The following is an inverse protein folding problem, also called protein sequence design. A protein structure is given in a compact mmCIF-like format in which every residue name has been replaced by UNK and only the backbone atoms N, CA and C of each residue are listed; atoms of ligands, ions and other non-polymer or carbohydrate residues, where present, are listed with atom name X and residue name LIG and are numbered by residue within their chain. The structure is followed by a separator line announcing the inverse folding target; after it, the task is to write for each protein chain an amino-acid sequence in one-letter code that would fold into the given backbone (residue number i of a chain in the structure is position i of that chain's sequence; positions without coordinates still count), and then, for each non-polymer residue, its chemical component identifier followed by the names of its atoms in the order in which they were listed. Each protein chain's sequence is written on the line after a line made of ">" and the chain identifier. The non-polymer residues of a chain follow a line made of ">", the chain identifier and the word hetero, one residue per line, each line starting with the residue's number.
data_IF_364464546830
#
_entry.id   IF_364464546830
#
_cell.length_a   1.000
_cell.length_b   1.000
_cell.length_c   1.000
_cell.angle_alpha   90.00
_cell.angle_beta   90.00
_cell.angle_gamma   90.00
#
_symmetry.space_group_name_H-M   'P 1'
#
loop_
_entity.id
_entity.type
_entity.pdbx_description
1 polymer ?
#
# COMPACT_ATOMS: atom_id res chain seq x y z
N UNK A 1 10.32 16.59 -15.81
CA UNK A 1 9.22 15.58 -15.88
C UNK A 1 9.70 14.68 -15.09
N UNK A 2 10.75 14.55 -15.04
CA UNK A 2 11.22 13.43 -14.26
C UNK A 2 10.78 13.39 -12.95
N UNK A 3 11.23 14.39 -11.93
CA UNK A 3 10.67 15.24 -10.69
C UNK A 3 9.20 15.51 -10.52
N UNK A 4 8.89 15.71 -11.40
CA UNK A 4 7.34 15.37 -11.13
C UNK A 4 6.19 14.08 -11.06
N UNK A 5 6.90 13.30 -11.62
CA UNK A 5 6.88 11.70 -11.44
C UNK A 5 6.94 11.65 -10.12
N UNK A 6 8.49 11.40 -9.62
CA UNK A 6 8.29 11.30 -8.08
C UNK A 6 7.98 12.05 -7.12
N UNK A 7 7.41 13.41 -7.24
CA UNK A 7 6.52 14.39 -6.76
C UNK A 7 5.10 13.33 -6.49
N UNK A 8 4.44 13.53 -7.21
CA UNK A 8 3.05 12.58 -7.67
C UNK A 8 3.27 10.98 -6.86
N UNK A 9 4.19 10.28 -7.10
CA UNK A 9 4.30 9.39 -6.68
C UNK A 9 4.52 9.54 -5.07
N UNK A 10 5.28 9.65 -4.64
CA UNK A 10 5.65 9.90 -3.07
C UNK A 10 4.22 10.71 -2.30
N UNK A 11 3.95 11.54 -2.85
CA UNK A 11 2.18 12.22 -2.33
C UNK A 11 1.52 11.17 -2.38
N UNK A 12 1.12 10.53 -3.38
CA UNK A 12 -0.19 9.14 -3.09
C UNK A 12 0.43 8.21 -2.48
N UNK A 13 1.84 8.05 -2.15
CA UNK A 13 2.25 6.97 -0.97
C UNK A 13 2.00 7.59 0.52
N UNK A 14 2.27 8.66 0.49
CA UNK A 14 2.22 9.15 1.83
C UNK A 14 0.65 9.51 2.20
N UNK A 15 -0.21 9.82 1.30
CA UNK A 15 -1.88 9.70 1.43
C UNK A 15 -2.31 8.36 1.70
N UNK A 16 -1.86 7.67 0.84
CA UNK A 16 -2.60 5.97 1.05
C UNK A 16 -1.88 5.64 2.22
N UNK A 17 -0.96 5.63 3.09
CA UNK A 17 -0.59 5.45 4.35
C UNK A 17 -1.12 6.05 5.26
N UNK A 18 -1.17 7.34 5.50
CA UNK A 18 -2.06 8.31 6.02
C UNK A 18 -3.61 7.89 6.29
N UNK A 19 -4.18 7.38 5.30
CA UNK A 19 -5.17 6.62 5.35
C UNK A 19 -5.50 5.94 6.12
N UNK A 20 -4.85 4.83 5.66
CA UNK A 20 -4.49 3.75 6.10
C UNK A 20 -4.39 3.52 7.54
N UNK A 21 -3.40 4.58 7.99
CA UNK A 21 -3.22 4.60 9.60
C UNK A 21 -4.18 5.05 10.44
N UNK A 22 -4.78 6.19 9.56
CA UNK A 22 -6.03 7.01 10.53
C UNK A 22 -6.78 5.94 10.09
N UNK A 23 -7.27 4.83 9.28
CA UNK A 23 -8.53 3.78 9.49
C UNK A 23 -8.26 3.08 10.49
N UNK A 24 -6.97 2.45 11.42
CA UNK A 24 -6.48 1.70 12.48
C UNK A 24 -6.87 2.27 13.82
N UNK A 25 -7.36 3.77 14.07
CA UNK A 25 -8.09 4.35 14.79
C UNK A 25 -9.92 3.98 14.85
N UNK A 26 -10.41 4.03 13.85
CA UNK A 26 -11.73 3.99 13.69
C UNK A 26 -12.15 2.62 13.22
N UNK A 27 -11.45 1.40 13.32
CA UNK A 27 -11.60 -0.29 12.67
C UNK A 27 -10.58 -0.72 13.31
N UNK A 28 -11.34 -2.08 13.14
CA UNK A 28 -10.23 -3.11 13.43
C UNK A 28 -9.34 -3.50 12.47
N UNK A 29 -7.56 -3.90 12.83
CA UNK A 29 -6.94 -4.20 11.94
C UNK A 29 -7.08 -4.99 11.17
N UNK A 30 -7.41 -6.22 11.06
CA UNK A 30 -8.57 -6.93 10.25
C UNK A 30 -9.04 -6.43 9.13
N UNK A 31 -10.40 -5.76 9.65
CA UNK A 31 -10.94 -4.84 8.67
C UNK A 31 -9.97 -4.14 8.07
N UNK A 32 -9.14 -3.44 8.26
CA UNK A 32 -8.26 -2.24 7.54
C UNK A 32 -6.96 -2.90 6.74
N UNK A 33 -6.94 -4.41 7.07
CA UNK A 33 -6.27 -4.82 6.15
C UNK A 33 -7.26 -5.44 5.06
N UNK A 34 -8.36 -6.08 5.43
CA UNK A 34 -8.90 -6.39 3.89
C UNK A 34 -9.35 -5.05 2.98
N UNK A 35 -10.23 -4.16 3.77
CA UNK A 35 -10.29 -3.03 2.37
C UNK A 35 -9.11 -2.39 1.71
N UNK A 36 -7.95 -2.73 2.19
CA UNK A 36 -7.01 -2.35 1.93
C UNK A 36 -6.56 -3.17 0.31
N UNK A 37 -6.57 -4.79 0.91
CA UNK A 37 -6.26 -5.34 0.01
C UNK A 37 -7.39 -5.46 -0.90
N UNK A 38 -8.61 -5.13 -1.04
CA UNK A 38 -9.53 -4.30 -2.42
C UNK A 38 -8.47 -3.82 -3.75
N UNK A 39 -7.15 -3.08 -3.18
CA UNK A 39 -6.68 -2.63 -4.50
C UNK A 39 -6.28 -4.16 -5.58
N UNK A 40 -6.13 -4.89 -4.75
CA UNK A 40 -6.23 -6.25 -6.10
C UNK A 40 -7.16 -6.13 -7.13
N UNK A 41 -8.61 -5.47 -6.85
CA UNK A 41 -9.27 -5.79 -7.53
C UNK A 41 -9.21 -4.03 -8.51
N UNK A 42 -9.13 -3.31 -7.75
CA UNK A 42 -9.23 -1.79 -8.40
C UNK A 42 -7.96 -1.58 -9.50
N UNK A 43 -6.55 -2.54 -9.23
CA UNK A 43 -5.73 -2.67 -10.62
C UNK A 43 -5.86 -3.12 -11.56
N UNK A 44 -6.69 -4.18 -11.17
CA UNK A 44 -7.19 -4.47 -13.17
C UNK A 44 -7.85 -3.51 -13.64
N UNK A 45 -8.88 -3.06 -12.95
CA UNK A 45 -9.96 -2.60 -13.24
C UNK A 45 -9.77 -1.00 -14.20
N UNK A 46 -8.58 -0.95 -13.13
CA UNK A 46 -8.39 0.82 -13.36
C UNK A 46 -7.46 0.44 -15.11
N UNK A 47 -6.96 -0.51 -14.75
CA UNK A 47 -5.41 -0.84 -15.85
C UNK A 47 -6.53 -1.20 -17.39
N UNK A 48 -7.45 -2.03 -17.30
CA UNK A 48 -8.45 -1.69 -18.31
C UNK A 48 -9.25 -0.77 -19.06
N UNK A 49 -10.09 -0.07 -17.70
CA UNK A 49 -10.73 1.28 -18.34
C UNK A 49 -10.28 2.38 -18.64
N UNK A 50 -8.81 2.51 -17.82
CA UNK A 50 -8.63 3.98 -17.79
C UNK A 50 -6.72 4.20 -18.31
N UNK A 51 -6.42 3.02 -18.34
CA UNK A 51 -5.42 2.48 -19.61
C UNK A 51 -5.38 1.75 -21.01
N UNK A 52 -6.51 1.04 -20.96
CA UNK A 52 -6.70 0.48 -21.78
C UNK A 52 -5.85 -0.86 -22.49
N UNK A 53 -5.65 -1.36 -21.18
CA UNK A 53 -4.55 -2.79 -21.12
C UNK A 53 -4.73 -3.67 -21.25
N UNK A 54 -4.61 -4.57 -22.31
CA UNK A 54 -5.62 -6.12 -22.42
C UNK A 54 -4.93 -6.95 -20.49
N UNK A 55 -6.04 -7.37 -20.32
CA UNK A 55 -5.96 -7.88 -19.34
C UNK A 55 -5.89 -9.78 -19.24
N UNK A 56 -4.95 -10.32 -18.41
CA UNK A 56 -5.00 -11.65 -19.11
C UNK A 56 -7.01 -12.26 -18.22
N UNK A 57 -7.40 -12.78 -18.29
CA UNK A 57 -8.88 -13.02 -17.83
C UNK A 57 -8.54 -13.79 -16.56
N UNK A 58 -7.06 -14.39 -16.54
CA UNK A 58 -7.35 -15.87 -15.46
C UNK A 58 -6.58 -14.48 -14.22
N UNK A 59 -6.61 -13.18 -14.06
CA UNK A 59 -6.78 -12.08 -13.15
C UNK A 59 -7.59 -12.13 -12.66
N UNK A 60 -9.35 -12.15 -12.91
CA UNK A 60 -10.19 -11.52 -12.42
C UNK A 60 -10.72 -12.79 -11.87
N UNK A 61 -10.45 -13.78 -11.50
CA UNK A 61 -10.54 -14.69 -10.76
C UNK A 61 -10.02 -15.18 -9.89
N UNK A 62 -8.49 -14.75 -10.14
CA UNK A 62 -7.36 -14.94 -9.24
C UNK A 62 -7.94 -13.43 -7.90
N UNK A 63 -8.00 -12.21 -8.42
CA UNK A 63 -8.24 -11.60 -7.73
C UNK A 63 -9.45 -11.49 -7.15
N UNK A 64 -10.43 -11.96 -7.39
CA UNK A 64 -12.10 -12.84 -6.50
C UNK A 64 -11.42 -13.64 -5.55
N UNK A 65 -10.54 -14.25 -5.96
CA UNK A 65 -10.23 -15.38 -4.52
C UNK A 65 -9.25 -14.70 -3.30
N UNK A 66 -8.73 -13.99 -3.95
CA UNK A 66 -7.23 -12.87 -2.51
C UNK A 66 -8.64 -11.86 -1.74
N UNK A 67 -9.44 -11.51 -2.66
CA UNK A 67 -10.52 -10.91 -1.49
C UNK A 67 -11.29 -11.61 -0.96
N UNK A 68 -12.31 -13.15 -1.45
CA UNK A 68 -12.66 -13.51 -0.24
C UNK A 68 -11.32 -14.39 0.58
N UNK A 69 -10.23 -14.69 0.38
CA UNK A 69 -9.60 -14.86 1.37
C UNK A 69 -9.17 -13.97 2.39
N UNK A 70 -9.37 -12.58 2.16
CA UNK A 70 -9.21 -11.69 2.69
C UNK A 70 -10.35 -11.49 3.49
N UNK A 71 -11.66 -11.74 3.18
CA UNK A 71 -12.91 -11.59 3.91
C UNK A 71 -12.67 -12.71 5.04
N UNK A 72 -12.10 -13.65 4.44
CA UNK A 72 -12.69 -14.99 5.30
C UNK A 72 -11.37 -14.75 6.83
N UNK A 73 -9.93 -14.49 6.24
CA UNK A 73 -8.96 -13.69 7.68
C UNK A 73 -9.80 -13.08 8.41
N UNK A 74 -10.74 -12.19 8.21
CA UNK A 74 -11.23 -10.90 8.75
C UNK A 74 -12.17 -10.95 9.56
N UNK A 75 -12.63 -12.66 10.14
CA UNK A 75 -13.40 -12.62 11.04
C UNK A 75 -14.64 -11.70 11.14
N UNK A 76 -15.40 -11.17 10.04
CA UNK A 76 -16.18 -10.51 10.09
C UNK A 76 -17.55 -10.86 11.04
N UNK A 77 -17.71 -10.72 12.00
CA UNK A 77 -18.50 -10.89 13.22
C UNK A 77 -19.35 -10.15 12.97
N UNK A 78 -19.29 -8.38 12.98
CA UNK A 78 -20.95 -7.81 12.96
C UNK A 78 -20.13 -6.95 11.62
N UNK A 79 -20.98 -7.24 10.94
CA UNK A 79 -20.98 -6.38 9.42
C UNK A 79 -21.89 -4.54 9.41
N UNK A 80 -21.10 -3.71 10.54
CA UNK A 80 -21.23 -2.69 9.99
C UNK A 80 -20.38 -1.60 9.59
N UNK A 81 -20.85 -1.23 8.87
CA UNK A 81 -19.89 0.38 7.80
C UNK A 81 -19.14 1.11 9.14
N UNK A 82 -18.30 0.94 9.48
CA UNK A 82 -17.46 2.11 10.20
C UNK A 82 -16.80 3.21 9.30
N UNK A 83 -16.16 4.27 9.84
CA UNK A 83 -15.56 5.48 8.88
C UNK A 83 -14.31 4.63 9.16
N UNK A 84 -13.81 3.98 9.95
CA UNK A 84 -12.10 3.53 9.53
C UNK A 84 -12.19 2.25 8.26
N UNK A 85 -13.45 2.17 7.94
CA UNK A 85 -13.68 0.56 6.70
C UNK A 85 -13.58 1.90 5.36
N UNK A 86 -14.04 3.01 5.43
CA UNK A 86 -14.67 3.45 4.34
C UNK A 86 -13.10 4.48 4.25
N UNK A 87 -12.19 4.86 5.20
CA UNK A 87 -11.03 5.24 4.89
C UNK A 87 -10.25 4.01 4.41
N UNK A 88 -9.89 3.17 4.60
CA UNK A 88 -9.14 1.65 4.13
C UNK A 88 -9.58 1.79 2.35
N UNK A 89 -10.89 1.56 2.52
CA UNK A 89 -11.38 1.64 0.96
C UNK A 89 -10.66 2.60 -0.14
N UNK A 90 -10.35 3.66 0.90
CA UNK A 90 -9.95 5.07 0.65
C UNK A 90 -8.85 4.82 -0.35
N UNK A 91 -7.85 4.19 1.10
CA UNK A 91 -6.38 4.06 1.07
C UNK A 91 -6.11 3.03 0.15
N UNK A 92 -6.97 1.88 -0.20
CA UNK A 92 -7.14 0.82 -1.52
C UNK A 92 -7.33 1.53 -3.04
N UNK A 93 -7.68 2.56 -2.94
CA UNK A 93 -7.34 3.35 -4.51
C UNK A 93 -6.27 3.84 -4.44
N UNK A 94 -5.63 4.70 -3.21
CA UNK A 94 -4.23 5.19 -3.03
C UNK A 94 -3.22 4.03 -3.80
N UNK A 95 -3.04 2.90 -3.44
CA UNK A 95 -2.33 1.86 -3.39
C UNK A 95 -2.46 1.43 -4.78
N UNK A 96 -3.80 1.24 -5.21
CA UNK A 96 -4.18 1.03 -6.38
C UNK A 96 -3.53 1.72 -7.58
N UNK A 97 -3.52 3.05 -7.44
CA UNK A 97 -2.68 4.29 -8.56
C UNK A 97 -1.04 4.88 -7.98
N UNK A 98 -1.00 4.23 -6.78
CA UNK A 98 0.56 3.87 -6.56
C UNK A 98 1.21 3.05 -6.93
N UNK A 99 0.79 1.29 -7.09
CA UNK A 99 1.16 0.49 -8.26
C UNK A 99 1.26 0.65 -9.29
N UNK A 100 0.66 1.25 -9.80
CA UNK A 100 -0.02 1.74 -11.55
C UNK A 100 1.17 3.17 -11.46
N UNK A 101 1.40 3.54 -10.71
CA UNK A 101 2.04 4.97 -11.33
C UNK A 101 3.64 4.66 -11.14
N UNK A 102 3.91 3.59 -10.18
CA UNK A 102 5.34 3.40 -9.92
C UNK A 102 5.61 2.38 -11.42
N UNK A 103 4.61 1.19 -11.82
CA UNK A 103 4.37 0.83 -12.87
C UNK A 103 5.36 1.85 -14.31
N UNK A 104 4.47 2.63 -14.09
CA UNK A 104 4.38 3.72 -15.46
C UNK A 104 5.78 4.85 -15.29
N UNK A 105 6.38 5.12 -14.20
CA UNK A 105 7.34 5.37 -13.56
C UNK A 105 8.91 4.67 -14.47
N UNK A 106 9.03 3.57 -13.63
CA UNK A 106 10.44 2.94 -13.52
C UNK A 106 10.77 2.75 -14.83
N UNK A 107 9.11 2.49 -15.84
CA UNK A 107 9.49 2.18 -17.29
C UNK A 107 9.82 3.15 -18.25
N UNK A 108 9.47 4.59 -17.57
CA UNK A 108 10.14 5.46 -17.69
C UNK A 108 11.50 6.12 -17.76
N UNK A 109 11.91 6.11 -16.58
CA UNK A 109 13.44 6.29 -16.05
C UNK A 109 14.02 5.05 -15.44
N UNK A 110 13.89 4.03 -15.60
CA UNK A 110 14.55 2.96 -15.18
C UNK A 110 15.70 2.91 -13.96
N UNK A 111 15.19 3.74 -13.37
CA UNK A 111 16.18 3.67 -12.13
C UNK A 111 15.54 3.43 -10.69
N UNK A 112 14.97 1.80 -10.50
CA UNK A 112 14.52 1.53 -9.49
C UNK A 112 14.75 2.04 -8.17
N UNK A 113 16.04 2.44 -7.47
CA UNK A 113 16.65 2.43 -6.14
C UNK A 113 15.97 4.03 -6.27
N UNK A 114 16.53 4.98 -7.41
CA UNK A 114 16.31 6.10 -7.11
C UNK A 114 14.59 6.54 -7.17
N UNK A 115 13.95 5.62 -7.82
CA UNK A 115 12.59 5.42 -7.13
C UNK A 115 11.90 6.03 -6.07
N UNK A 116 12.08 3.94 -5.52
CA UNK A 116 12.10 3.93 -4.28
C UNK A 116 12.37 5.11 -3.50
N UNK A 117 13.83 5.21 -3.00
CA UNK A 117 13.92 6.42 -2.10
C UNK A 117 13.59 8.05 -1.84
N UNK A 118 12.99 8.14 -3.68
CA UNK A 118 12.42 9.26 -3.82
C UNK A 118 11.28 9.55 -2.88
N UNK A 119 10.29 8.41 -3.40
CA UNK A 119 8.77 8.14 -3.05
C UNK A 119 8.28 8.22 -1.08
N UNK A 120 9.47 7.36 -0.70
CA UNK A 120 9.81 7.51 0.83
C UNK A 120 10.19 8.68 1.32
N UNK A 121 10.97 9.20 0.64
CA UNK A 121 11.43 10.93 1.06
C UNK A 121 10.36 11.57 0.72
N UNK A 122 9.81 11.60 -0.15
CA UNK A 122 8.41 12.51 -0.32
C UNK A 122 7.05 12.61 0.44
N UNK A 123 7.24 11.14 0.63
CA UNK A 123 6.12 10.44 1.93
C UNK A 123 6.44 10.85 3.11
N UNK A 124 7.54 10.84 3.46
CA UNK A 124 8.06 11.49 5.14
C UNK A 124 8.19 13.14 4.85
N UNK A 125 8.28 13.67 3.81
CA UNK A 125 7.70 15.40 3.78
C UNK A 125 6.88 15.84 3.90
N UNK A 126 5.73 15.24 3.73
CA UNK A 126 4.67 15.21 3.44
C UNK A 126 3.93 14.71 4.99
N UNK A 127 4.03 13.63 5.23
CA UNK A 127 4.15 13.21 6.69
C UNK A 127 4.34 13.73 8.25
N UNK A 128 5.57 14.05 8.00
CA UNK A 128 6.49 14.94 9.04
C UNK A 128 5.63 16.00 9.82
N UNK A 129 5.18 17.09 9.04
CA UNK A 129 4.48 18.31 9.64
C UNK A 129 3.35 17.52 10.45
N UNK A 130 2.30 16.97 9.65
CA UNK A 130 0.91 16.06 10.63
C UNK A 130 1.29 15.31 11.45
N UNK A 131 2.29 14.89 11.73
CA UNK A 131 3.09 14.37 13.09
C UNK A 131 2.99 14.72 13.82
N UNK A 132 3.61 16.00 13.65
CA UNK A 132 4.25 16.80 15.14
C UNK A 132 3.25 17.82 14.80
N UNK A 133 2.47 17.90 14.51
CA UNK A 133 0.81 18.72 14.77
C UNK A 133 0.17 18.13 15.93
N UNK A 134 0.24 16.95 15.50
CA UNK A 134 -1.48 16.35 15.92
C UNK A 134 -0.96 14.82 16.75
N UNK A 135 0.33 14.48 16.88
CA UNK A 135 0.78 13.21 17.50
C UNK A 135 1.78 14.06 18.68
N UNK A 136 2.60 15.14 18.55
CA UNK A 136 3.27 15.42 19.74
C UNK A 136 4.63 14.38 20.10
N UNK A 137 5.38 13.99 19.03
CA UNK A 137 6.19 13.06 19.17
C UNK A 137 7.06 13.12 20.38
N UNK A 138 7.07 12.57 21.16
CA UNK A 138 8.14 12.52 22.67
C UNK A 138 9.04 11.78 22.34
N UNK A 139 10.68 12.17 22.03
CA UNK A 139 11.87 11.83 22.41
C UNK A 139 12.03 10.24 22.69
N UNK A 140 11.69 10.13 24.54
CA UNK A 140 11.70 9.21 24.62
C UNK A 140 10.83 8.04 24.53
N UNK A 141 9.72 8.30 24.09
CA UNK A 141 9.15 7.14 23.23
C UNK A 141 9.68 6.70 22.12
N UNK A 142 10.04 7.81 21.18
CA UNK A 142 10.90 7.01 20.08
C UNK A 142 11.89 6.09 20.45
N UNK A 143 12.82 6.59 21.32
CA UNK A 143 13.92 5.30 21.65
C UNK A 143 13.39 4.20 22.66
N UNK A 144 12.33 4.48 23.36
CA UNK A 144 11.44 2.96 23.59
C UNK A 144 11.25 2.20 22.41
N UNK A 145 10.38 2.33 21.10
CA UNK A 145 10.09 1.44 20.23
C UNK A 145 11.17 1.90 19.12
N UNK A 146 12.48 1.80 19.56
CA UNK A 146 13.44 2.03 18.12
C UNK A 146 13.26 0.87 17.53
N UNK A 147 13.20 -0.32 17.91
CA UNK A 147 13.37 -1.35 17.58
C UNK A 147 12.37 -1.89 16.24
N UNK A 148 11.14 -1.37 16.70
CA UNK A 148 10.06 -1.40 15.72
C UNK A 148 9.99 -0.62 14.77
N UNK A 149 10.49 1.13 15.10
CA UNK A 149 10.65 1.78 13.75
C UNK A 149 11.61 1.55 12.75
N UNK A 150 13.01 1.12 13.39
CA UNK A 150 14.15 0.61 12.41
C UNK A 150 13.16 -0.88 11.95
N UNK A 151 12.65 -1.42 12.34
CA UNK A 151 12.15 -2.85 11.51
C UNK A 151 11.55 -2.34 10.26
N UNK A 152 9.83 -1.67 11.17
CA UNK A 152 9.54 -0.50 10.04
C UNK A 152 9.91 0.25 8.88
N UNK A 153 10.92 1.00 9.46
CA UNK A 153 11.54 1.72 7.97
C UNK A 153 12.44 1.24 7.63
N UNK A 154 13.33 0.52 8.25
CA UNK A 154 14.27 -0.29 7.05
C UNK A 154 13.78 -1.44 6.26
N UNK A 155 12.58 -2.63 7.10
CA UNK A 155 12.48 -3.33 5.89
C UNK A 155 11.25 -3.62 5.30
N UNK A 156 10.06 -3.09 6.39
CA UNK A 156 8.95 -2.63 5.42
C UNK A 156 8.37 -1.67 4.60
N UNK A 157 9.16 -0.75 4.94
CA UNK A 157 9.24 0.68 3.79
C UNK A 157 9.99 0.63 3.01
N UNK A 158 11.43 0.71 3.16
CA UNK A 158 13.03 0.76 2.49
C UNK A 158 13.19 -0.45 1.52
N UNK A 159 12.91 -1.73 2.13
CA UNK A 159 13.40 -2.87 1.31
C UNK A 159 11.97 -3.33 0.34
N UNK A 160 11.02 -3.01 1.07
CA UNK A 160 9.87 -3.80 0.53
C UNK A 160 9.30 -2.52 -0.73
N UNK A 161 9.40 -1.44 -0.86
CA UNK A 161 9.34 0.00 -1.64
C UNK A 161 10.10 -0.47 -3.29
N UNK A 162 11.36 -1.10 -2.80
CA UNK A 162 12.35 -1.19 -3.50
C UNK A 162 12.11 -2.31 -4.26
N UNK A 163 12.07 -3.64 -3.45
CA UNK A 163 11.67 -4.69 -4.10
C UNK A 163 10.29 -4.78 -5.17
N UNK A 164 9.19 -3.83 -4.25
CA UNK A 164 8.16 -3.69 -5.03
C UNK A 164 8.72 -2.65 -6.80
N UNK A 165 8.88 -1.80 -6.45
CA UNK A 165 9.91 -1.30 -7.85
C UNK A 165 10.76 -1.82 -8.85
N UNK A 166 11.10 -2.90 -8.40
CA UNK A 166 11.63 -3.75 -9.20
C UNK A 166 11.20 -4.89 -9.68
N UNK A 167 10.35 -4.96 -8.84
CA UNK A 167 9.14 -5.91 -9.97
C UNK A 167 8.41 -5.57 -10.75
N UNK A 168 7.83 -4.37 -10.79
CA UNK A 168 7.21 -3.71 -11.58
C UNK A 168 7.70 -3.06 -12.86
N UNK A 169 8.82 -3.61 -12.99
CA UNK A 169 9.93 -3.31 -13.97
C UNK A 169 9.89 -4.14 -14.96
N UNK A 170 9.52 -5.74 -14.12
CA UNK A 170 9.90 -6.58 -15.06
C UNK A 170 8.33 -6.86 -15.30
N UNK A 171 6.97 -7.16 -13.78
CA UNK A 171 5.55 -7.97 -14.57
C UNK A 171 4.79 -5.96 -14.77
N UNK A 172 3.66 -6.85 -15.28
CA UNK A 172 2.61 -5.87 -15.17
C UNK A 172 1.94 -5.38 -13.69
N UNK A 173 1.18 -4.42 -13.91
CA UNK A 173 0.82 -3.76 -12.45
C UNK A 173 -0.26 -5.21 -12.02
N UNK A 174 -1.42 -5.91 -13.10
CA UNK A 174 -2.14 -6.66 -12.64
C UNK A 174 -1.96 -7.91 -11.81
N UNK A 175 -1.14 -8.39 -12.14
CA UNK A 175 -0.48 -9.86 -11.85
C UNK A 175 0.19 -9.66 -10.67
N UNK A 176 1.13 -8.18 -10.14
CA UNK A 176 1.84 -7.82 -9.14
C UNK A 176 1.04 -7.48 -7.99
N UNK A 177 -0.31 -6.91 -8.71
CA UNK A 177 -0.87 -6.68 -7.42
C UNK A 177 -1.49 -7.81 -6.42
N UNK A 178 -1.39 -8.64 -7.21
CA UNK A 178 -1.98 -10.22 -7.10
C UNK A 178 -0.71 -10.98 -5.99
N UNK A 179 0.45 -10.70 -5.94
CA UNK A 179 1.26 -11.17 -5.30
C UNK A 179 1.89 -10.45 -4.13
N UNK A 180 1.38 -8.99 -4.66
CA UNK A 180 1.75 -8.72 -2.83
C UNK A 180 0.47 -8.98 -2.50
N UNK A 181 -0.56 -9.14 -2.76
CA UNK A 181 -1.91 -9.28 -1.28
C UNK A 181 -1.39 -10.61 -0.58
N UNK A 182 -0.41 -11.46 -0.84
CA UNK A 182 0.21 -12.59 -0.04
C UNK A 182 0.88 -11.86 0.84
N UNK A 183 0.83 -10.49 1.28
CA UNK A 183 1.73 -9.66 2.29
C UNK A 183 0.20 -10.18 3.12
N UNK A 184 -0.91 -10.14 3.60
CA UNK A 184 -1.97 -10.54 4.29
C UNK A 184 -2.18 -11.84 4.41
N UNK A 185 -1.89 -12.62 4.01
CA UNK A 185 -1.56 -13.96 4.32
C UNK A 185 -0.61 -14.06 4.99
N UNK A 186 0.79 -13.52 4.73
CA UNK A 186 2.06 -13.90 5.66
C UNK A 186 1.94 -13.31 6.88
N UNK A 187 1.31 -12.13 7.39
CA UNK A 187 0.67 -11.11 8.09
C UNK A 187 0.17 -12.02 9.11
N UNK A 188 -1.27 -12.71 8.39
CA UNK A 188 -1.61 -13.71 9.50
C UNK A 188 -1.06 -14.96 9.54
N UNK A 189 -0.20 -15.44 9.32
CA UNK A 189 0.17 -16.96 9.77
C UNK A 189 1.71 -16.41 10.65
N UNK A 190 2.33 -15.09 10.07
CA UNK A 190 3.26 -14.51 11.94
C UNK A 190 2.80 -14.27 12.73
N UNK A 191 1.33 -13.61 12.74
CA UNK A 191 1.02 -13.17 13.99
C UNK A 191 0.11 -14.50 14.84
N UNK A 192 0.38 -15.63 14.17
CA UNK A 192 -0.17 -16.87 15.11
C UNK A 192 0.86 -17.37 15.43
N UNK A 193 2.00 -17.49 14.94
CA UNK A 193 3.09 -18.11 15.56
C UNK A 193 3.66 -17.46 16.83
#
# INVERSE_FOLDING_TARGET
>A
KAFYYLIILGFILGVGQALQQISLIYTDVANTGVFTVMYVLIVPFISYFIFSKKIHWSVWPAAFFCVIGGLLLSELKNVSVRYGDMLGVLSAFCWAFHILYISKTVKFFNYPITIAMSQCLIAFLFTILPMVIYEEPSINNIFKDLYEILYVGILSSGLAFLLQTYTLQNLTPAPAAIIFSLEGMFAAVFAWL
#
